data_IF_376344132308
#
_entry.id   IF_376344132308
#
_cell.length_a   1.000
_cell.length_b   1.000
_cell.length_c   1.000
_cell.angle_alpha   90.00
_cell.angle_beta   90.00
_cell.angle_gamma   90.00
#
_symmetry.space_group_name_H-M   'P 1'
#
loop_
_entity.id
_entity.type
_entity.pdbx_description
1 polymer ?
#
# COMPACT_ATOMS: atom_id res chain seq x y z
N UNK A 1 19.23 -15.57 3.60
CA UNK A 1 18.21 -14.15 3.21
C UNK A 1 17.36 -14.31 4.30
N UNK A 2 16.60 -13.81 5.33
CA UNK A 2 15.34 -14.03 5.75
C UNK A 2 14.27 -13.00 4.68
N UNK A 3 13.37 -13.82 4.29
CA UNK A 3 12.41 -13.32 3.42
C UNK A 3 11.70 -12.78 4.37
N UNK A 4 10.46 -11.41 3.53
CA UNK A 4 9.81 -10.43 4.21
C UNK A 4 10.19 -10.47 5.72
N UNK A 5 11.39 -9.37 5.17
CA UNK A 5 12.21 -8.51 6.57
C UNK A 5 10.98 -7.86 6.99
N UNK A 6 10.50 -7.72 8.09
CA UNK A 6 10.24 -6.71 8.76
C UNK A 6 11.07 -5.33 9.09
N UNK A 7 11.72 -6.07 9.78
CA UNK A 7 12.52 -4.87 10.59
C UNK A 7 13.33 -4.01 9.65
N UNK A 8 13.49 -4.03 8.40
CA UNK A 8 13.71 -3.03 7.22
C UNK A 8 13.00 -1.78 7.56
N UNK A 9 11.51 -1.35 7.62
CA UNK A 9 11.37 -0.77 7.92
C UNK A 9 11.41 0.45 9.06
N UNK A 10 11.67 -0.47 10.59
CA UNK A 10 12.25 0.06 11.52
C UNK A 10 13.48 0.89 10.82
N UNK A 11 14.33 0.01 10.63
CA UNK A 11 15.59 0.44 10.47
C UNK A 11 15.73 1.42 9.43
N UNK A 12 14.98 1.28 8.12
CA UNK A 12 14.74 2.84 7.56
C UNK A 12 13.28 3.90 7.50
N UNK A 13 13.10 4.13 8.92
CA UNK A 13 11.53 4.53 9.22
C UNK A 13 11.94 6.49 8.47
N UNK A 14 12.95 6.88 9.01
CA UNK A 14 13.34 7.93 8.43
C UNK A 14 13.24 8.36 6.62
N UNK A 15 13.63 7.82 6.04
CA UNK A 15 13.63 7.34 4.79
C UNK A 15 12.10 7.64 3.72
N UNK A 16 10.95 7.89 4.96
CA UNK A 16 9.50 7.68 4.59
C UNK A 16 9.25 8.70 3.64
N UNK A 17 10.28 9.96 4.25
CA UNK A 17 9.56 10.75 3.63
C UNK A 17 10.86 11.99 2.40
N UNK A 18 11.90 10.89 2.63
CA UNK A 18 12.60 11.36 1.78
C UNK A 18 13.23 10.56 0.25
N UNK A 19 12.53 11.69 -0.93
CA UNK A 19 12.87 11.80 -1.89
C UNK A 19 14.34 10.75 -2.12
N UNK A 20 13.70 10.32 -3.31
CA UNK A 20 14.50 8.84 -4.03
C UNK A 20 15.39 7.79 -3.36
N UNK A 21 14.15 7.70 -1.95
CA UNK A 21 14.51 6.50 -1.23
C UNK A 21 13.44 5.83 -1.56
N UNK A 22 13.51 4.23 -1.49
CA UNK A 22 12.50 3.16 -1.64
C UNK A 22 11.57 3.54 -0.79
N UNK A 23 10.89 3.54 0.53
CA UNK A 23 10.25 3.66 1.35
C UNK A 23 9.51 4.65 1.01
N UNK A 24 9.78 6.20 0.18
CA UNK A 24 8.90 6.88 -0.62
C UNK A 24 8.46 6.93 -1.94
N UNK A 25 8.82 5.73 -2.45
CA UNK A 25 8.56 5.58 -3.61
C UNK A 25 7.01 5.41 -3.62
N UNK A 26 6.43 4.52 -2.59
CA UNK A 26 4.99 4.41 -1.58
C UNK A 26 4.41 6.04 -2.04
N UNK A 27 4.57 7.19 -1.73
CA UNK A 27 4.55 8.72 -2.10
C UNK A 27 4.30 8.92 -3.48
N UNK A 28 4.44 8.08 -4.33
CA UNK A 28 4.09 8.40 -5.94
C UNK A 28 3.15 7.29 -6.10
N UNK A 29 2.53 6.30 -5.55
CA UNK A 29 1.87 5.34 -5.55
C UNK A 29 0.61 5.89 -4.80
N UNK A 30 0.61 6.56 -4.15
CA UNK A 30 -0.40 7.25 -3.37
C UNK A 30 -1.13 7.95 -4.22
N UNK A 31 -0.62 8.87 -4.61
CA UNK A 31 -1.47 9.75 -5.95
C UNK A 31 -2.62 9.09 -6.46
N UNK A 32 -2.06 7.89 -7.46
CA UNK A 32 -3.25 6.84 -7.97
C UNK A 32 -3.82 5.93 -7.35
N UNK A 33 -3.43 5.90 -5.88
CA UNK A 33 -4.41 5.23 -5.26
C UNK A 33 -5.23 6.12 -5.00
N UNK A 34 -4.68 6.81 -4.04
CA UNK A 34 -6.53 8.15 -3.41
C UNK A 34 -7.17 8.35 -4.88
N UNK A 35 -6.81 8.63 -5.72
CA UNK A 35 -7.91 8.94 -7.20
C UNK A 35 -8.33 7.87 -7.39
N UNK A 36 -7.90 6.66 -7.33
CA UNK A 36 -8.47 5.37 -7.56
C UNK A 36 -9.82 5.54 -6.65
N UNK A 37 -9.58 5.31 -5.40
CA UNK A 37 -10.33 5.60 -4.06
C UNK A 37 -11.52 6.76 -3.55
N UNK A 38 -11.14 7.92 -4.06
CA UNK A 38 -12.12 9.08 -4.33
C UNK A 38 -12.84 8.99 -5.53
N UNK A 39 -13.21 7.79 -6.37
CA UNK A 39 -14.21 7.81 -7.05
C UNK A 39 -15.10 7.11 -6.88
N UNK A 40 -14.70 6.25 -5.67
CA UNK A 40 -15.96 5.48 -5.02
C UNK A 40 -16.61 6.61 -3.65
N UNK A 41 -15.93 7.51 -3.20
CA UNK A 41 -16.27 8.47 -2.19
C UNK A 41 -16.24 10.34 -2.68
N UNK A 42 -17.29 10.62 -2.12
CA UNK A 42 -17.70 11.62 -3.22
C UNK A 42 -17.13 12.72 -2.52
N UNK A 43 -16.50 12.95 -1.67
CA UNK A 43 -15.72 14.01 -0.33
C UNK A 43 -15.43 12.83 0.47
N UNK A 44 -13.90 13.17 1.03
CA UNK A 44 -13.21 12.80 2.43
C UNK A 44 -14.07 13.47 3.66
N UNK A 45 -14.05 14.60 3.38
CA UNK A 45 -14.60 15.83 4.55
C UNK A 45 -15.28 14.88 5.64
N UNK A 46 -15.01 14.99 6.59
CA UNK A 46 -15.42 13.66 8.03
C UNK A 46 -15.29 12.84 8.06
N UNK A 47 -14.83 11.91 6.96
CA UNK A 47 -15.18 10.69 6.75
C UNK A 47 -14.43 9.60 8.06
N UNK A 48 -14.64 8.97 8.74
CA UNK A 48 -13.76 8.13 9.82
C UNK A 48 -12.66 7.48 8.69
N UNK A 49 -11.55 7.44 8.77
CA UNK A 49 -10.84 6.67 7.60
C UNK A 49 -9.40 5.72 8.92
N UNK A 50 -9.47 4.65 8.56
CA UNK A 50 -8.36 3.32 9.02
C UNK A 50 -7.35 3.22 8.22
N UNK A 51 -6.37 3.36 8.47
CA UNK A 51 -5.05 3.78 7.28
C UNK A 51 -4.58 2.22 8.06
N UNK A 52 -4.35 1.25 7.61
CA UNK A 52 -3.84 -0.32 8.15
C UNK A 52 -2.43 -0.54 7.41
N UNK A 53 -1.16 -0.67 8.18
CA UNK A 53 0.29 -0.32 7.73
C UNK A 53 0.51 1.06 6.89
N UNK A 54 0.27 2.01 8.26
CA UNK A 54 0.05 3.55 7.20
C UNK A 54 1.57 4.11 7.31
N UNK A 55 2.43 3.44 7.71
CA UNK A 55 4.08 3.27 7.49
C UNK A 55 4.30 4.98 8.27
N UNK A 56 4.88 5.46 7.18
CA UNK A 56 5.19 7.26 7.76
C UNK A 56 4.28 7.96 7.63
N UNK A 57 3.09 7.61 7.43
CA UNK A 57 1.62 8.25 7.19
C UNK A 57 1.64 9.22 6.12
N UNK A 58 2.05 8.41 5.11
CA UNK A 58 1.73 9.16 3.42
C UNK A 58 0.60 8.98 3.03
N UNK A 59 -0.29 8.15 3.01
CA UNK A 59 -1.87 8.09 2.62
C UNK A 59 -2.62 8.59 3.80
N UNK A 60 -2.08 8.64 4.94
CA UNK A 60 -3.07 8.94 6.05
C UNK A 60 -3.21 10.41 6.24
N UNK A 61 -1.71 11.23 5.91
CA UNK A 61 -1.56 12.69 5.51
C UNK A 61 -2.42 13.14 4.63
N UNK A 62 -2.03 12.43 3.13
CA UNK A 62 -2.98 12.47 1.82
C UNK A 62 -4.55 12.93 1.99
N UNK A 63 -4.94 12.10 2.78
CA UNK A 63 -6.26 12.19 3.12
C UNK A 63 -6.57 12.91 4.57
N UNK A 64 -5.76 13.30 5.61
CA UNK A 64 -6.27 14.30 6.70
C UNK A 64 -6.25 15.68 6.04
N UNK A 65 -5.40 16.18 5.03
CA UNK A 65 -5.15 17.11 4.15
C UNK A 65 -7.01 17.39 3.41
N UNK A 66 -7.72 16.73 2.84
CA UNK A 66 -9.36 16.35 2.52
C UNK A 66 -9.96 16.35 3.28
N UNK A 67 -9.76 17.01 4.81
CA UNK A 67 -10.63 16.96 6.01
C UNK A 67 -10.79 15.30 6.08
N UNK A 68 -10.46 14.47 5.90
CA UNK A 68 -10.69 13.10 6.85
C UNK A 68 -10.24 13.03 7.84
N UNK A 69 -10.76 12.38 8.99
CA UNK A 69 -10.67 11.45 10.27
C UNK A 69 -9.98 10.61 10.24
N UNK A 70 -8.60 10.24 10.00
CA UNK A 70 -7.27 9.53 9.75
C UNK A 70 -7.26 8.79 11.22
N UNK A 71 -7.26 7.62 11.51
CA UNK A 71 -6.51 6.84 12.50
C UNK A 71 -5.74 6.17 11.93
N UNK A 72 -3.97 5.53 12.03
CA UNK A 72 -3.39 5.05 11.48
C UNK A 72 -2.64 4.12 11.99
N UNK A 73 -2.86 3.06 11.61
CA UNK A 73 -2.06 1.85 12.60
C UNK A 73 -0.70 1.18 11.57
N UNK A 74 0.56 1.21 12.36
CA UNK A 74 1.43 0.05 11.96
C UNK A 74 2.47 -0.73 12.73
N UNK A 75 2.93 -1.97 12.44
CA UNK A 75 4.24 -2.97 13.06
C UNK A 75 5.12 -2.44 13.56
N UNK A 76 5.63 -1.23 12.57
CA UNK A 76 7.21 -0.53 12.58
C UNK A 76 6.88 0.53 14.40
N UNK A 77 6.92 0.35 15.31
CA UNK A 77 7.06 1.56 16.43
C UNK A 77 8.30 2.65 15.50
N UNK A 78 8.99 2.75 14.61
CA UNK A 78 9.84 3.82 14.35
C UNK A 78 9.05 4.40 13.15
N UNK A 79 8.39 3.72 12.27
CA UNK A 79 7.31 4.40 11.24
C UNK A 79 6.54 4.56 11.66
N UNK A 80 5.95 4.57 12.81
CA UNK A 80 4.78 5.29 13.69
C UNK A 80 5.23 6.68 14.42
N UNK A 81 6.33 6.51 15.27
CA UNK A 81 7.46 7.72 15.55
C UNK A 81 7.31 8.52 14.12
N UNK A 82 7.86 8.41 12.97
CA UNK A 82 8.02 9.41 11.95
C UNK A 82 7.03 9.87 11.70
N UNK A 83 5.76 9.20 11.39
CA UNK A 83 4.24 9.65 10.89
C UNK A 83 3.55 10.56 12.24
N UNK A 84 4.23 10.40 13.58
CA UNK A 84 3.56 11.31 14.34
C UNK A 84 4.28 12.89 14.47
N UNK A 85 5.83 12.57 13.96
CA UNK A 85 6.47 13.81 13.82
C UNK A 85 6.08 14.89 12.83
N UNK A 86 5.84 13.72 11.47
CA UNK A 86 5.70 14.67 10.33
C UNK A 86 3.97 15.35 10.23
N UNK A 87 3.14 14.82 10.74
CA UNK A 87 1.65 15.41 11.05
C UNK A 87 2.35 16.22 12.39
N UNK A 88 2.78 16.11 13.29
CA UNK A 88 2.50 17.48 14.08
C UNK A 88 3.34 18.63 13.41
N UNK A 89 4.42 18.60 12.63
CA UNK A 89 5.18 19.49 11.89
C UNK A 89 3.95 20.20 10.97
N UNK A 90 3.40 19.00 10.37
CA UNK A 90 2.06 19.77 9.11
C UNK A 90 0.50 20.22 9.81
N UNK A 91 0.36 20.14 10.93
CA UNK A 91 -0.62 20.36 11.81
C UNK A 91 -1.63 19.90 11.21
N UNK A 92 -1.57 18.54 11.32
CA UNK A 92 -2.13 17.47 10.93
C UNK A 92 -2.85 16.47 11.92
N UNK A 93 -4.30 16.52 12.54
CA UNK A 93 -4.75 16.04 13.81
C UNK A 93 -5.10 14.63 13.45
N UNK A 94 -4.01 13.44 13.32
CA UNK A 94 -4.28 12.33 13.04
C UNK A 94 -3.60 11.47 13.75
N UNK A 95 -4.50 10.39 14.14
CA UNK A 95 -4.21 9.36 15.47
C UNK A 95 -3.27 8.24 15.06
N UNK A 96 -2.06 8.38 15.66
CA UNK A 96 -1.16 7.07 15.25
C UNK A 96 -0.79 5.74 16.36
N UNK A 97 -1.34 4.72 15.97
CA UNK A 97 -0.92 3.94 17.14
C UNK A 97 0.25 2.32 16.63
N UNK A 98 0.89 1.69 16.99
CA UNK A 98 1.80 0.75 16.70
C UNK A 98 0.98 -0.53 17.55
N UNK A 99 0.21 -0.98 16.29
CA UNK A 99 -0.75 -2.05 16.56
C UNK A 99 -0.64 -3.63 15.41
N UNK A 100 -1.14 -4.28 15.82
CA UNK A 100 -0.80 -5.65 14.87
C UNK A 100 -2.42 -5.80 13.82
N UNK A 101 -1.70 -5.52 12.30
CA UNK A 101 -3.76 -5.45 11.83
C UNK A 101 -4.16 -6.94 11.90
N UNK A 102 -3.33 -7.86 12.28
CA UNK A 102 -4.62 -9.08 12.82
C UNK A 102 -5.46 -8.90 14.08
N UNK A 103 -5.22 -7.70 14.86
CA UNK A 103 -5.88 -7.97 16.39
C UNK A 103 -5.94 -5.85 16.44
N UNK A 104 -7.09 -5.64 15.84
CA UNK A 104 -7.53 -3.69 15.92
C UNK A 104 -8.40 -3.95 17.13
N UNK A 105 -7.72 -2.86 18.26
CA UNK A 105 -8.37 -2.15 19.08
C UNK A 105 -9.55 -1.20 19.37
N UNK A 106 -10.06 -1.34 18.01
CA UNK A 106 -11.30 -0.36 18.06
C UNK A 106 -12.47 -1.33 18.26
N UNK A 107 -13.28 -0.89 18.36
CA UNK A 107 -15.10 -1.04 18.45
C UNK A 107 -15.49 -1.41 17.00
N UNK A 108 -16.21 -2.27 17.16
CA UNK A 108 -17.44 -2.64 15.84
C UNK A 108 -17.69 -1.38 15.20
N UNK A 109 -17.56 -1.73 13.81
CA UNK A 109 -18.44 -0.56 13.11
C UNK A 109 -18.03 0.89 13.57
N UNK A 110 -16.55 1.42 13.85
CA UNK A 110 -16.41 2.47 13.82
C UNK A 110 -15.69 3.63 12.63
N UNK A 111 -15.73 2.75 11.58
CA UNK A 111 -14.90 3.75 10.76
C UNK A 111 -15.76 3.33 8.69
N UNK A 112 -15.96 4.32 8.68
CA UNK A 112 -16.51 4.71 7.39
C UNK A 112 -15.77 3.73 6.31
N UNK A 113 -14.31 4.14 6.14
CA UNK A 113 -13.37 3.60 5.29
C UNK A 113 -12.43 2.80 5.78
N UNK A 114 -11.56 1.39 5.49
CA UNK A 114 -10.47 1.03 5.38
C UNK A 114 -9.81 1.11 4.37
N UNK A 115 -7.94 1.38 4.56
CA UNK A 115 -7.42 1.20 3.38
C UNK A 115 -6.28 0.14 3.84
N UNK A 116 -5.57 -0.54 3.09
CA UNK A 116 -4.99 -1.48 3.73
C UNK A 116 -4.23 -1.64 2.34
N UNK A 117 -3.22 -0.90 2.14
CA UNK A 117 -2.27 -0.90 1.09
C UNK A 117 -1.05 -1.28 1.20
N UNK A 118 0.11 -2.38 0.38
CA UNK A 118 1.22 -2.62 0.28
C UNK A 118 1.02 -3.70 2.12
N UNK A 119 0.27 -4.30 2.52
CA UNK A 119 0.27 -4.98 3.39
C UNK A 119 -0.04 -6.09 3.76
N UNK A 120 -1.54 -6.89 3.30
CA UNK A 120 -1.57 -8.33 3.51
C UNK A 120 -0.62 -9.46 2.88
N UNK A 121 0.55 -8.74 1.67
CA UNK A 121 1.53 -9.91 1.46
C UNK A 121 2.96 -9.75 2.76
N UNK A 122 2.28 -9.18 3.69
CA UNK A 122 3.49 -9.07 4.52
C UNK A 122 3.24 -9.73 5.71
N UNK A 123 2.02 -9.42 6.42
CA UNK A 123 1.40 -9.95 7.25
C UNK A 123 1.66 -11.29 7.32
N UNK A 124 0.81 -12.46 8.66
CA UNK A 124 1.25 -13.46 9.28
C UNK A 124 -0.34 -14.25 8.82
N UNK A 125 -1.32 -13.45 8.75
CA UNK A 125 -2.58 -14.14 8.94
C UNK A 125 -3.61 -13.00 8.00
N UNK A 126 -3.07 -12.82 6.78
CA UNK A 126 -4.36 -11.94 5.97
C UNK A 126 -5.58 -12.05 5.76
N UNK A 127 -6.00 -13.15 6.32
CA UNK A 127 -7.51 -13.96 6.54
C UNK A 127 -8.04 -13.01 7.50
N UNK A 128 -7.14 -12.95 9.11
CA UNK A 128 -7.72 -12.21 10.04
C UNK A 128 -7.82 -10.80 9.96
N UNK A 129 -6.63 -10.34 8.90
CA UNK A 129 -6.71 -8.28 8.42
C UNK A 129 -8.26 -8.73 7.63
N UNK A 130 -8.49 -9.60 6.49
CA UNK A 130 -9.76 -9.41 6.38
C UNK A 130 -11.05 -8.74 7.23
N UNK A 131 -11.06 -9.77 8.38
CA UNK A 131 -12.06 -10.19 9.17
C UNK A 131 -12.05 -8.68 9.97
N UNK A 132 -10.94 -8.62 10.58
CA UNK A 132 -10.52 -7.54 11.64
C UNK A 132 -11.24 -5.92 10.47
N UNK A 133 -10.84 -5.82 9.37
CA UNK A 133 -11.03 -5.00 8.47
C UNK A 133 -12.74 -4.67 8.25
N UNK A 134 -13.44 -6.18 8.06
CA UNK A 134 -14.96 -6.09 7.90
C UNK A 134 -15.63 -5.75 9.29
N UNK A 135 -15.01 -5.90 10.71
CA UNK A 135 -15.74 -6.11 11.63
C UNK A 135 -15.29 -4.33 11.85
N UNK A 136 -14.78 -3.87 12.01
CA UNK A 136 -14.44 -2.62 12.32
C UNK A 136 -14.75 -1.27 11.66
N UNK A 137 -14.99 -1.83 10.19
CA UNK A 137 -15.79 -1.03 9.07
C UNK A 137 -18.09 -1.40 9.68
N UNK A 138 -18.09 0.49 9.32
CA UNK A 138 -19.60 0.56 9.41
C UNK A 138 -20.30 -0.76 8.31
N UNK A 139 -21.58 -0.57 8.52
CA UNK A 139 -22.22 -1.18 7.57
C UNK A 139 -22.55 -0.34 6.40
N UNK A 140 -22.46 -0.61 5.02
CA UNK A 140 -22.06 -0.06 3.82
C UNK A 140 -20.70 0.87 3.72
N UNK A 141 -19.42 0.61 4.54
CA UNK A 141 -18.17 1.17 4.54
C UNK A 141 -17.21 0.40 3.69
N UNK A 142 -16.78 0.67 3.49
CA UNK A 142 -15.67 0.85 1.78
C UNK A 142 -14.28 0.13 2.64
N UNK A 143 -13.83 -0.93 1.86
CA UNK A 143 -12.55 -1.40 2.26
C UNK A 143 -11.97 -0.98 1.07
N UNK A 144 -10.78 -0.14 0.92
CA UNK A 144 -9.72 -0.38 -0.37
C UNK A 144 -8.37 -1.24 0.55
N UNK A 145 -7.98 -1.75 -0.80
CA UNK A 145 -7.03 -2.51 -0.71
C UNK A 145 -6.05 -2.67 -2.10
N UNK A 146 -4.49 -2.98 -1.84
CA UNK A 146 -3.89 -3.43 -3.33
C UNK A 146 -2.60 -4.33 -2.44
N UNK A 147 -2.70 -5.28 -3.36
CA UNK A 147 -1.56 -6.50 -3.08
C UNK A 147 -0.67 -6.76 -4.41
N UNK A 148 0.52 -7.88 -4.14
CA UNK A 148 1.17 -8.46 -5.72
C UNK A 148 0.47 -9.33 -5.62
N UNK A 149 -0.18 -10.12 -6.63
CA UNK A 149 -0.54 -11.12 -7.13
C UNK A 149 0.26 -12.28 -7.08
N UNK A 150 0.28 -13.26 -6.42
CA UNK A 150 0.71 -14.56 -6.61
C UNK A 150 0.94 -15.39 -7.59
N UNK A 151 1.66 -14.67 -8.61
CA UNK A 151 2.05 -15.12 -10.85
C UNK A 151 3.41 -15.33 -10.41
N UNK A 152 3.94 -16.27 -11.86
CA UNK A 152 4.65 -15.91 -12.60
C UNK A 152 5.19 -14.46 -13.33
N UNK A 153 4.44 -14.19 -13.63
CA UNK A 153 5.02 -12.57 -13.96
C UNK A 153 5.08 -11.76 -12.76
N UNK A 154 4.80 -11.82 -12.08
CA UNK A 154 5.04 -11.27 -10.28
C UNK A 154 6.10 -11.18 -9.61
N UNK A 155 6.66 -12.31 -9.59
CA UNK A 155 7.69 -13.56 -9.15
C UNK A 155 9.18 -12.69 -10.12
N UNK A 156 8.56 -12.39 -11.46
CA UNK A 156 10.13 -12.45 -12.25
C UNK A 156 10.22 -10.83 -11.86
N UNK A 157 8.81 -10.06 -12.39
CA UNK A 157 9.29 -8.29 -11.86
C UNK A 157 9.53 -7.92 -10.48
N UNK A 158 8.78 -8.51 -9.22
CA UNK A 158 8.99 -7.58 -8.34
C UNK A 158 10.11 -8.35 -7.47
N UNK A 159 10.33 -9.64 -8.04
CA UNK A 159 11.82 -10.28 -6.82
C UNK A 159 12.72 -10.10 -7.99
N UNK A 160 12.91 -11.03 -9.15
CA UNK A 160 14.00 -11.13 -9.60
C UNK A 160 14.07 -9.80 -10.40
N UNK A 161 13.69 -8.97 -11.20
CA UNK A 161 13.91 -7.86 -11.41
C UNK A 161 14.40 -6.48 -10.55
N UNK A 162 13.55 -6.64 -9.76
CA UNK A 162 14.02 -4.95 -8.71
C UNK A 162 14.23 -5.72 -7.89
N UNK A 163 14.43 -6.62 -6.82
CA UNK A 163 14.72 -6.53 -5.68
C UNK A 163 16.36 -7.48 -6.22
N UNK A 164 16.47 -8.14 -6.95
CA UNK A 164 17.98 -9.04 -7.48
C UNK A 164 18.79 -8.50 -8.44
N UNK A 165 18.27 -7.72 -9.84
CA UNK A 165 18.88 -7.30 -10.47
C UNK A 165 18.99 -5.89 -10.12
N UNK A 166 17.89 -5.16 -10.36
CA UNK A 166 17.94 -3.96 -10.46
C UNK A 166 18.53 -3.06 -8.95
N UNK A 167 18.12 -3.95 -7.71
CA UNK A 167 18.24 -3.67 -6.60
C UNK A 167 17.59 -2.27 -5.95
N UNK A 168 16.37 -1.63 -6.85
CA UNK A 168 15.36 -0.79 -6.43
C UNK A 168 14.61 -0.73 -5.05
N UNK A 169 14.64 -2.14 -4.99
CA UNK A 169 13.75 -2.92 -3.70
C UNK A 169 14.85 -3.68 -2.73
N UNK A 170 14.85 -3.37 -1.55
CA UNK A 170 15.76 -4.32 -1.08
C UNK A 170 15.51 -5.89 -0.92
N UNK A 171 16.95 -6.47 -1.30
CA UNK A 171 16.85 -8.34 -1.65
C UNK A 171 16.11 -8.88 -0.64
N UNK A 172 15.31 -9.65 -0.79
CA UNK A 172 14.02 -9.76 0.52
C UNK A 172 13.58 -9.67 1.22
N UNK A 173 12.93 -8.19 1.14
CA UNK A 173 11.46 -7.62 1.55
C UNK A 173 10.55 -8.28 0.86
N UNK A 174 10.47 -9.27 -0.15
CA UNK A 174 9.05 -9.82 -0.17
C UNK A 174 9.20 -11.67 -0.45
N UNK A 175 8.47 -11.88 0.31
CA UNK A 175 8.29 -13.67 -0.10
C UNK A 175 7.28 -14.17 -0.96
N UNK A 176 7.11 -14.35 -2.31
CA UNK A 176 6.30 -14.43 -3.47
C UNK A 176 5.42 -15.88 -2.68
N UNK A 177 5.61 -16.64 -2.08
CA UNK A 177 4.72 -17.31 -1.39
C UNK A 177 3.83 -16.74 -0.44
N UNK A 178 3.67 -15.46 0.07
CA UNK A 178 3.10 -14.71 1.04
C UNK A 178 2.25 -13.94 -0.48
N UNK A 179 2.17 -13.80 -0.93
CA UNK A 179 1.64 -12.93 -2.59
C UNK A 179 0.30 -13.58 -2.61
N UNK A 180 -0.85 -13.15 -3.35
CA UNK A 180 -2.59 -12.88 -2.97
C UNK A 180 -2.73 -13.02 -4.15
N UNK A 181 -3.13 -14.71 -4.85
CA UNK A 181 -4.11 -14.27 -5.86
C UNK A 181 -5.71 -13.41 -6.08
N UNK A 182 -5.46 -12.90 -6.92
CA UNK A 182 -7.22 -11.36 -7.11
C UNK A 182 -8.37 -12.92 -6.53
N UNK A 183 -8.57 -13.96 -7.22
CA UNK A 183 -9.54 -14.68 -6.33
C UNK A 183 -9.46 -15.43 -5.42
N UNK A 184 -8.71 -15.36 -4.70
CA UNK A 184 -8.32 -16.01 -2.68
C UNK A 184 -8.94 -15.12 -2.27
N UNK A 185 -8.34 -13.44 -2.59
CA UNK A 185 -8.62 -12.34 -1.74
C UNK A 185 -10.09 -12.00 -1.74
N UNK A 186 -11.07 -12.16 -3.12
CA UNK A 186 -12.25 -12.13 -3.68
C UNK A 186 -13.38 -13.02 -2.72
N UNK A 187 -12.84 -14.29 -2.72
CA UNK A 187 -13.49 -14.89 -1.83
C UNK A 187 -13.47 -15.04 -0.63
N UNK A 188 -12.29 -14.97 0.15
CA UNK A 188 -12.02 -14.31 1.66
C UNK A 188 -12.85 -13.37 2.02
N UNK A 189 -12.74 -12.24 1.02
CA UNK A 189 -13.72 -10.99 1.47
C UNK A 189 -15.31 -11.34 1.47
N UNK A 190 -15.85 -11.52 0.49
CA UNK A 190 -16.80 -12.53 0.13
C UNK A 190 -17.46 -13.06 1.57
N UNK A 191 -16.69 -14.09 1.70
CA UNK A 191 -16.80 -14.86 2.92
C UNK A 191 -16.91 -14.24 4.28
N UNK A 192 -16.22 -13.16 4.28
CA UNK A 192 -16.51 -12.33 5.49
C UNK A 192 -17.47 -11.30 5.39
N UNK A 193 -18.39 -11.29 4.23
CA UNK A 193 -19.40 -10.24 3.93
C UNK A 193 -19.20 -8.88 3.67
N UNK A 194 -17.70 -8.48 3.03
CA UNK A 194 -17.38 -7.87 2.10
C UNK A 194 -17.69 -8.24 0.68
N UNK A 195 -18.39 -7.18 -0.20
CA UNK A 195 -19.33 -7.62 -1.23
C UNK A 195 -18.79 -6.74 -1.84
N UNK A 196 -19.27 -6.76 -3.30
CA UNK A 196 -19.25 -5.86 -4.36
C UNK A 196 -17.86 -5.56 -5.27
N UNK A 197 -16.69 -6.42 -4.90
CA UNK A 197 -15.73 -6.63 -5.03
C UNK A 197 -15.27 -5.99 -6.60
N UNK A 198 -14.45 -4.82 -6.74
CA UNK A 198 -13.85 -4.62 -7.78
C UNK A 198 -12.71 -4.40 -7.64
N UNK A 199 -11.57 -4.96 -8.86
CA UNK A 199 -10.68 -5.66 -8.75
C UNK A 199 -9.41 -4.61 -10.13
N UNK A 200 -8.52 -3.79 -10.12
CA UNK A 200 -8.28 -3.48 -11.30
C UNK A 200 -6.51 -3.36 -11.18
N UNK A 201 -5.80 -3.87 -12.08
CA UNK A 201 -4.42 -3.72 -12.15
C UNK A 201 -3.70 -2.13 -11.90
N UNK A 202 -2.63 -2.87 -11.19
CA UNK A 202 -1.70 -1.34 -11.03
C UNK A 202 -0.53 -1.44 -12.06
N UNK A 203 -0.32 -0.66 -12.93
CA UNK A 203 0.40 -1.30 -14.24
C UNK A 203 1.75 -0.01 -13.60
N UNK A 204 2.43 -0.33 -13.29
CA UNK A 204 4.38 0.35 -13.22
C UNK A 204 4.59 0.72 -14.74
N UNK A 205 4.04 -0.24 -15.10
CA UNK A 205 5.02 0.18 -16.52
C UNK A 205 4.61 1.51 -17.46
N UNK A 206 3.11 2.07 -17.13
CA UNK A 206 2.27 3.46 -17.44
C UNK A 206 1.83 2.72 -18.99
N UNK A 207 1.67 1.66 -19.45
CA UNK A 207 1.45 0.89 -20.51
C UNK A 207 2.81 0.96 -21.81
N UNK A 208 4.01 1.45 -21.10
CA UNK A 208 4.94 0.97 -22.08
C UNK A 208 5.33 -0.23 -22.37
N UNK A 209 5.90 0.01 -23.18
CA UNK A 209 6.52 -1.76 -23.83
C UNK A 209 7.77 -1.66 -23.24
N UNK A 210 7.85 -3.29 -23.23
CA UNK A 210 9.00 -3.95 -22.70
C UNK A 210 10.42 -3.36 -22.50
N UNK A 211 10.80 -2.97 -23.74
CA UNK A 211 12.02 -2.44 -24.22
C UNK A 211 12.06 -0.98 -23.84
N UNK A 212 11.30 -0.32 -23.85
CA UNK A 212 11.36 1.37 -23.05
C UNK A 212 11.39 1.15 -21.33
N UNK A 213 10.87 0.24 -21.16
CA UNK A 213 10.58 -0.01 -19.33
C UNK A 213 12.23 -0.37 -19.30
N UNK A 214 13.01 -1.33 -19.67
CA UNK A 214 14.40 -2.05 -19.99
C UNK A 214 15.35 -0.88 -19.53
N UNK A 215 14.88 0.07 -20.71
CA UNK A 215 15.60 1.10 -21.17
C UNK A 215 15.75 2.23 -20.15
N UNK A 216 14.74 2.37 -19.09
CA UNK A 216 14.39 3.03 -18.09
C UNK A 216 15.19 2.60 -17.09
N UNK A 217 14.65 1.33 -17.00
CA UNK A 217 15.41 0.59 -15.65
C UNK A 217 17.03 0.47 -15.82
N UNK A 218 17.96 0.25 -16.90
CA UNK A 218 18.91 0.10 -17.14
C UNK A 218 19.90 1.94 -17.38
N UNK A 219 19.19 2.50 -17.92
CA UNK A 219 19.75 4.12 -17.52
C UNK A 219 19.71 4.48 -16.21
N UNK A 220 18.60 4.45 -15.52
CA UNK A 220 18.86 5.02 -13.68
C UNK A 220 20.14 3.99 -13.06
N UNK A 221 20.92 2.49 -13.64
CA UNK A 221 21.79 2.30 -13.27
C UNK A 221 22.88 2.87 -14.26
N UNK A 222 23.14 3.86 -14.67
CA UNK A 222 24.49 4.44 -15.10
C UNK A 222 24.80 5.35 -14.11
N UNK A 223 25.53 5.99 -13.42
CA UNK A 223 25.94 6.15 -12.30
C UNK A 223 26.56 8.09 -12.73
N UNK A 224 26.93 7.92 -14.16
CA UNK A 224 27.46 9.23 -14.52
C UNK A 224 26.27 10.28 -15.29
N UNK A 225 25.29 10.14 -14.89
CA UNK A 225 24.37 11.23 -15.08
C UNK A 225 23.67 11.82 -13.59
N UNK A 226 24.54 12.41 -12.64
CA UNK A 226 24.38 13.33 -11.65
C UNK A 226 22.95 14.30 -11.80
N UNK A 227 22.66 14.72 -12.53
CA UNK A 227 21.69 15.98 -12.71
C UNK A 227 20.10 15.90 -12.74
N UNK A 228 19.88 13.99 -13.42
CA UNK A 228 18.63 13.49 -13.68
C UNK A 228 17.69 13.20 -12.60
N UNK A 229 16.98 13.15 -11.88
CA UNK A 229 16.21 13.10 -11.00
C UNK A 229 15.50 12.02 -11.84
N UNK A 230 15.39 10.47 -11.86
CA UNK A 230 14.84 9.98 -11.88
C UNK A 230 13.28 10.29 -12.07
N UNK A 231 13.14 10.10 -13.03
CA UNK A 231 11.48 10.66 -13.22
C UNK A 231 11.12 9.47 -12.49
N UNK A 232 10.05 10.00 -12.17
CA UNK A 232 8.59 8.59 -11.15
C UNK A 232 8.13 7.52 -12.32
N UNK A 233 8.26 6.56 -12.10
CA UNK A 233 7.37 5.60 -13.45
C UNK A 233 6.28 6.03 -13.78
N UNK A 234 5.58 6.32 -14.60
CA UNK A 234 4.36 6.53 -14.90
C UNK A 234 3.43 4.96 -14.89
N UNK A 235 2.37 5.22 -14.04
CA UNK A 235 1.56 4.47 -13.36
C UNK A 235 0.42 4.61 -14.01
N UNK A 236 -0.25 3.41 -14.61
CA UNK A 236 -1.68 3.22 -15.24
C UNK A 236 -2.32 1.71 -14.47
N UNK A 237 -3.79 2.37 -14.11
CA UNK A 237 -4.95 1.87 -13.71
C UNK A 237 -5.60 0.77 -14.91
N UNK A 238 -5.87 0.00 -14.84
CA UNK A 238 -5.80 -1.14 -16.26
C UNK A 238 -6.98 -2.60 -15.51
N UNK A 239 -7.33 -3.46 -16.29
CA UNK A 239 -7.52 -4.60 -16.55
C UNK A 239 -7.01 -5.79 -16.07
N UNK A 240 -5.43 -5.56 -16.27
CA UNK A 240 -3.96 -5.94 -16.20
C UNK A 240 -3.72 -6.55 -14.71
N UNK A 241 -4.60 -7.33 -13.99
CA UNK A 241 -4.38 -7.37 -12.41
C UNK A 241 -3.08 -8.60 -12.19
N UNK A 242 -2.42 -9.00 -13.04
CA UNK A 242 -1.30 -10.21 -13.17
C UNK A 242 0.08 -9.78 -12.43
N UNK A 243 0.22 -8.96 -11.78
CA UNK A 243 1.60 -8.24 -10.97
C UNK A 243 1.26 -8.20 -9.88
N UNK A 244 0.50 -6.40 -9.63
CA UNK A 244 -0.09 -5.85 -8.79
C UNK A 244 -1.40 -5.83 -9.00
N UNK A 245 -2.09 -5.24 -7.56
CA UNK A 245 -3.70 -5.15 -7.85
C UNK A 245 -3.98 -4.15 -6.82
N UNK A 246 -4.89 -3.43 -7.24
CA UNK A 246 -6.22 -2.47 -5.93
C UNK A 246 -7.30 -2.90 -6.72
N UNK A 247 -7.84 -2.20 -5.12
CA UNK A 247 -9.32 -2.55 -5.17
C UNK A 247 -10.29 -2.34 -4.50
N UNK A 248 -11.41 -2.47 -4.35
CA UNK A 248 -12.29 -1.79 -3.61
C UNK A 248 -13.52 -3.03 -3.02
N UNK A 249 -13.80 -3.20 -1.67
CA UNK A 249 -15.21 -4.17 -1.68
C UNK A 249 -15.89 -2.89 -0.56
N UNK A 250 -17.26 -3.30 -0.33
CA UNK A 250 -18.40 -2.96 0.58
C UNK A 250 -18.82 -3.69 1.30
N UNK A 251 -18.78 -3.00 2.99
CA UNK A 251 -19.41 -4.03 4.02
C UNK A 251 -21.36 -4.22 3.70
N UNK A 252 -21.90 -5.24 3.57
CA UNK A 252 -23.11 -5.96 3.77
C UNK A 252 -23.54 -5.32 5.15
#
# INVERSE_FOLDING_TARGET
MKKNDLEYYDLNADNWWTEGKVLNLSNHLNKYRIDFFSSYIPTWQGIKVLDIGCGGGLASETLAKQEACVTGIDLSLESIKVAQAHARKNHLNIDYYWVFAENLPFAAKKFDAVLCCDVLEHVTDWQKVISEAHRVLKTNGLFFFDTINRSFKSKLIMIWLLEDIVKQIPPGLHDWHKFIKPEELTYTMENNGLNNVVIKGFDLTGGMNWQTLTNILFKGLNPKNKDNKPEPFPIKINEDSSVWYLGKAVKG
#
